data_IF_921497114600
#
_entry.id   IF_921497114600
#
_cell.length_a   1.000
_cell.length_b   1.000
_cell.length_c   1.000
_cell.angle_alpha   90.00
_cell.angle_beta   90.00
_cell.angle_gamma   90.00
#
_symmetry.space_group_name_H-M   'P 1'
#
loop_
_entity.id
_entity.type
_entity.pdbx_description
1 polymer ?
#
# COMPACT_ATOMS: atom_id res chain seq x y z
N UNK A 1 7.34 -25.81 3.99
CA UNK A 1 5.98 -25.14 4.14
C UNK A 1 5.79 -25.34 5.72
N UNK A 2 5.98 -26.12 6.14
CA UNK A 2 6.06 -26.26 7.89
C UNK A 2 6.31 -24.97 8.64
N UNK A 3 7.27 -24.18 7.90
CA UNK A 3 7.76 -22.45 8.44
C UNK A 3 7.22 -21.66 8.25
N UNK A 4 6.44 -21.53 7.15
CA UNK A 4 5.21 -20.58 6.48
C UNK A 4 4.01 -20.81 7.74
N UNK A 5 3.90 -22.02 8.04
CA UNK A 5 2.62 -22.36 8.52
C UNK A 5 2.78 -21.75 10.50
N UNK A 6 3.94 -22.05 10.63
CA UNK A 6 4.59 -21.88 12.26
C UNK A 6 4.71 -20.17 11.98
N UNK A 7 5.07 -19.33 11.15
CA UNK A 7 5.11 -18.06 11.00
C UNK A 7 4.09 -17.57 11.45
N UNK A 8 2.94 -17.88 10.09
CA UNK A 8 1.58 -17.33 9.83
C UNK A 8 0.49 -17.58 11.38
N UNK A 9 0.69 -18.83 11.92
CA UNK A 9 0.05 -19.07 13.08
C UNK A 9 0.65 -17.99 14.08
N UNK A 10 1.14 -17.82 14.46
CA UNK A 10 2.19 -16.67 15.27
C UNK A 10 2.44 -15.52 15.20
N UNK A 11 1.87 -15.47 13.70
CA UNK A 11 1.43 -13.39 13.48
C UNK A 11 -0.13 -13.48 13.97
N UNK A 12 -0.86 -14.47 13.15
CA UNK A 12 -2.30 -14.00 13.73
C UNK A 12 -2.75 -14.40 15.65
N UNK A 13 -1.68 -15.14 15.73
CA UNK A 13 -2.05 -15.25 17.55
C UNK A 13 -1.50 -14.15 18.31
N UNK A 14 -0.78 -13.05 17.51
CA UNK A 14 -0.35 -11.45 18.18
C UNK A 14 -1.36 -10.72 18.46
N UNK A 15 -1.91 -10.36 19.62
CA UNK A 15 -2.99 -9.41 19.80
C UNK A 15 -2.77 -8.27 18.69
N UNK A 16 -1.79 -8.16 18.42
CA UNK A 16 -1.49 -6.47 17.45
C UNK A 16 -1.87 -6.48 16.09
N UNK A 17 -1.68 -8.20 15.48
CA UNK A 17 -2.62 -8.51 14.22
C UNK A 17 -3.90 -8.36 14.62
N UNK A 18 -4.95 -9.05 15.56
CA UNK A 18 -5.84 -9.19 15.88
C UNK A 18 -6.51 -7.66 16.19
N UNK A 19 -5.75 -6.40 16.74
CA UNK A 19 -6.20 -5.34 16.52
C UNK A 19 -6.22 -4.42 15.21
N UNK A 20 -5.31 -4.98 14.28
CA UNK A 20 -5.14 -4.46 12.80
C UNK A 20 -6.58 -5.24 12.53
N UNK A 21 -6.68 -6.12 12.69
CA UNK A 21 -8.23 -6.49 11.70
C UNK A 21 -9.53 -5.69 12.21
N UNK A 22 -9.67 -5.62 13.57
CA UNK A 22 -10.75 -5.18 14.32
C UNK A 22 -10.57 -3.62 13.56
N UNK A 23 -9.75 -2.90 12.99
CA UNK A 23 -9.46 -1.83 12.71
C UNK A 23 -9.56 -1.04 11.57
N UNK A 24 -10.04 -2.90 10.36
CA UNK A 24 -10.34 -2.57 9.08
C UNK A 24 -12.00 -1.69 8.89
N UNK A 25 -12.87 -2.49 10.19
CA UNK A 25 -14.20 -1.96 9.42
C UNK A 25 -14.14 -0.53 10.65
N UNK A 26 -13.28 0.09 11.46
CA UNK A 26 -13.69 1.18 11.76
C UNK A 26 -13.46 2.16 10.72
N UNK A 27 -12.29 1.93 9.88
CA UNK A 27 -11.66 2.67 9.10
C UNK A 27 -12.63 2.59 8.38
N UNK A 28 -13.34 1.86 7.77
CA UNK A 28 -14.40 1.67 6.33
C UNK A 28 -15.92 2.86 7.17
N UNK A 29 -15.91 3.15 8.66
CA UNK A 29 -16.60 4.14 8.85
C UNK A 29 -16.47 5.31 9.27
N UNK A 30 -15.23 5.45 9.83
CA UNK A 30 -14.41 6.75 9.48
C UNK A 30 -14.75 7.36 7.80
N UNK A 31 -14.29 6.88 6.44
CA UNK A 31 -13.65 6.72 5.18
C UNK A 31 -15.70 6.98 4.98
N UNK A 32 -16.28 6.92 5.15
CA UNK A 32 -17.83 6.78 4.93
C UNK A 32 -18.37 7.52 5.37
N UNK A 33 -17.96 8.41 6.60
CA UNK A 33 -18.36 9.74 7.04
C UNK A 33 -17.95 10.67 6.50
N UNK A 34 -16.88 10.45 6.02
CA UNK A 34 -16.26 11.64 4.91
C UNK A 34 -16.34 11.75 3.51
N UNK A 35 -16.58 10.53 2.95
CA UNK A 35 -17.29 10.45 1.44
C UNK A 35 -19.25 10.59 1.43
N UNK A 36 -19.60 10.29 2.30
CA UNK A 36 -21.01 10.39 2.39
C UNK A 36 -21.40 11.99 2.92
N UNK A 37 -20.04 12.43 3.77
CA UNK A 37 -20.41 13.68 4.04
C UNK A 37 -20.44 14.86 3.05
N UNK A 38 -19.36 14.06 1.97
CA UNK A 38 -18.76 15.09 0.62
C UNK A 38 -19.66 14.67 -0.21
N UNK A 39 -20.77 14.13 -0.18
CA UNK A 39 -22.30 13.94 -1.13
C UNK A 39 -22.97 15.06 -1.38
N UNK A 40 -23.06 15.57 0.05
CA UNK A 40 -24.02 16.61 0.40
C UNK A 40 -23.90 17.84 -0.25
N UNK A 41 -22.37 17.64 -0.53
CA UNK A 41 -21.76 19.21 -1.39
C UNK A 41 -21.45 19.04 -2.72
N UNK A 42 -21.64 17.52 -3.25
CA UNK A 42 -21.29 17.56 -4.71
C UNK A 42 -22.29 17.22 -5.60
N UNK A 43 -22.31 17.64 -6.89
CA UNK A 43 -23.26 16.66 -7.59
C UNK A 43 -22.95 15.34 -8.11
N UNK A 44 -24.06 14.87 -7.89
CA UNK A 44 -24.08 13.59 -8.86
C UNK A 44 -22.78 13.20 -9.94
N UNK A 45 -22.74 13.97 -10.92
CA UNK A 45 -21.73 14.32 -12.01
C UNK A 45 -20.52 14.46 -12.02
N UNK A 46 -20.34 14.54 -10.73
CA UNK A 46 -18.92 14.42 -10.28
C UNK A 46 -18.16 13.21 -9.92
N UNK A 47 -16.83 13.31 -10.49
CA UNK A 47 -16.11 11.76 -10.12
C UNK A 47 -16.01 11.04 -8.23
N UNK A 48 -16.06 12.48 -7.52
CA UNK A 48 -15.75 11.91 -6.35
C UNK A 48 -17.29 11.60 -5.64
N UNK A 49 -18.14 12.10 -6.17
CA UNK A 49 -19.87 11.43 -5.87
C UNK A 49 -19.65 9.68 -5.55
N UNK A 50 -20.02 9.54 -4.37
CA UNK A 50 -19.37 8.80 -3.84
C UNK A 50 -21.19 7.61 -3.89
N UNK A 51 -20.84 6.70 -4.38
CA UNK A 51 -22.55 5.65 -5.00
C UNK A 51 -22.27 4.10 -4.21
N UNK A 52 -22.89 3.61 -4.69
CA UNK A 52 -22.83 1.81 -4.29
C UNK A 52 -21.80 1.68 -4.85
N UNK A 53 -21.47 1.04 -6.24
CA UNK A 53 -20.68 0.81 -7.35
C UNK A 53 -19.54 1.26 -7.76
N UNK A 54 -18.72 2.83 -6.95
CA UNK A 54 -17.43 3.38 -6.56
C UNK A 54 -17.32 3.11 -4.86
N UNK A 55 -18.34 2.66 -4.21
CA UNK A 55 -17.83 2.65 -2.54
C UNK A 55 -16.82 2.06 -2.15
N UNK A 56 -16.44 0.86 -2.16
CA UNK A 56 -15.54 -0.15 -1.61
C UNK A 56 -13.99 0.54 -2.72
N UNK A 57 -14.02 1.47 -3.56
CA UNK A 57 -13.03 2.03 -3.79
C UNK A 57 -12.65 3.00 -3.20
N UNK A 58 -13.56 4.22 -3.19
CA UNK A 58 -13.45 5.43 -2.48
C UNK A 58 -13.02 4.96 -0.87
N UNK A 59 -13.74 3.97 -0.42
CA UNK A 59 -13.18 3.84 1.29
C UNK A 59 -11.87 3.58 0.97
N UNK A 60 -10.95 2.79 0.05
CA UNK A 60 -10.23 2.26 -0.13
C UNK A 60 -8.45 3.13 -0.08
N UNK A 61 -8.93 3.89 -1.47
CA UNK A 61 -8.31 4.63 -1.85
C UNK A 61 -7.84 5.83 -0.76
N UNK A 62 -8.51 6.39 0.34
CA UNK A 62 -8.60 7.12 2.05
C UNK A 62 -7.63 6.05 2.55
N UNK A 63 -7.85 4.62 2.90
CA UNK A 63 -7.05 4.18 4.07
C UNK A 63 -5.89 3.62 3.38
N UNK A 64 -5.62 3.69 1.84
CA UNK A 64 -4.20 2.67 1.25
C UNK A 64 -3.21 3.29 1.99
N UNK A 65 -3.26 4.79 1.42
CA UNK A 65 -1.31 5.66 2.10
C UNK A 65 -1.71 5.56 3.47
N UNK A 66 -2.56 5.56 4.06
CA UNK A 66 -2.58 5.40 6.04
C UNK A 66 -2.98 4.28 6.38
N UNK A 67 -3.50 3.82 6.71
CA UNK A 67 -3.90 2.76 7.83
C UNK A 67 -3.21 1.47 7.11
N UNK A 68 -3.16 1.02 5.98
CA UNK A 68 -2.28 0.23 4.91
C UNK A 68 -1.14 0.37 5.47
N UNK A 69 -0.45 1.12 4.88
CA UNK A 69 1.11 1.54 5.23
C UNK A 69 1.67 1.46 6.48
N UNK A 70 0.58 2.58 7.49
CA UNK A 70 0.59 1.84 9.30
C UNK A 70 0.81 0.56 9.72
N UNK A 71 -0.93 -0.55 9.21
CA UNK A 71 -0.51 -1.92 9.48
C UNK A 71 0.98 -2.57 9.02
N UNK A 72 1.09 -2.08 7.63
CA UNK A 72 2.55 -2.63 7.12
C UNK A 72 3.90 -3.01 8.22
N UNK A 73 3.97 -1.46 8.83
CA UNK A 73 4.71 -1.00 9.65
C UNK A 73 4.61 -2.14 10.88
N UNK A 74 3.05 -2.25 11.37
CA UNK A 74 3.27 -2.73 12.63
C UNK A 74 3.41 -4.43 12.14
N UNK A 75 2.96 -4.98 11.24
CA UNK A 75 3.48 -6.38 11.23
C UNK A 75 5.12 -6.80 10.46
N UNK A 76 5.59 -5.60 9.94
CA UNK A 76 7.21 -6.12 9.87
C UNK A 76 7.76 -6.24 11.21
N UNK A 77 7.39 -5.26 12.06
CA UNK A 77 7.67 -4.84 13.62
C UNK A 77 7.41 -5.85 14.38
N UNK A 78 6.48 -6.77 14.32
CA UNK A 78 5.94 -7.84 15.17
C UNK A 78 6.79 -9.22 14.40
N UNK A 79 6.87 -8.99 13.04
CA UNK A 79 7.23 -10.65 12.97
C UNK A 79 8.71 -10.95 12.70
N UNK A 80 9.53 -9.37 12.76
CA UNK A 80 11.03 -9.32 12.69
C UNK A 80 12.06 -8.67 13.47
N UNK A 81 11.52 -7.60 13.86
CA UNK A 81 12.16 -7.00 15.64
C UNK A 81 11.97 -7.73 16.74
N UNK A 82 10.40 -8.15 16.79
CA UNK A 82 10.32 -9.02 18.35
C UNK A 82 11.20 -9.84 18.37
N UNK A 83 11.55 -10.84 17.32
CA UNK A 83 12.16 -12.18 17.24
C UNK A 83 13.47 -11.75 17.81
N UNK A 84 14.30 -10.85 17.21
CA UNK A 84 15.63 -10.36 17.09
C UNK A 84 15.78 -9.80 18.30
N UNK A 85 14.97 -9.40 19.37
CA UNK A 85 14.78 -8.80 20.83
C UNK A 85 14.75 -9.46 21.76
N UNK A 86 14.13 -10.90 21.63
CA UNK A 86 13.81 -12.26 22.30
C UNK A 86 14.25 -13.05 21.77
N UNK A 87 15.49 -13.15 20.56
CA UNK A 87 16.57 -14.04 20.70
C UNK A 87 16.09 -15.38 20.76
N UNK A 88 15.00 -15.45 19.70
CA UNK A 88 14.45 -16.65 19.19
C UNK A 88 14.88 -17.16 18.26
N UNK A 89 15.17 -16.34 17.25
CA UNK A 89 16.07 -16.98 15.69
C UNK A 89 16.91 -17.62 16.18
N UNK A 90 17.95 -17.60 17.55
CA UNK A 90 18.75 -18.98 17.44
C UNK A 90 17.90 -20.09 17.66
N UNK A 91 16.51 -20.70 18.26
CA UNK A 91 15.92 -21.49 18.85
C UNK A 91 15.37 -22.28 17.32
N UNK A 92 15.19 -21.24 16.16
CA UNK A 92 14.22 -21.73 15.01
C UNK A 92 15.97 -22.77 14.36
N UNK A 93 17.07 -21.80 14.24
CA UNK A 93 18.04 -22.15 13.57
C UNK A 93 18.86 -23.79 14.08
N UNK A 94 18.86 -24.08 15.17
CA UNK A 94 18.90 -25.85 15.97
C UNK A 94 18.45 -26.31 15.36
N UNK A 95 17.06 -26.16 14.45
CA UNK A 95 16.39 -27.37 13.61
C UNK A 95 16.83 -27.53 11.95
N UNK A 96 17.77 -26.62 11.48
CA UNK A 96 18.60 -26.93 10.62
C UNK A 96 17.92 -26.16 9.32
N UNK A 97 17.18 -25.52 9.39
CA UNK A 97 16.71 -24.82 8.33
C UNK A 97 17.59 -23.38 7.69
N UNK A 98 17.48 -23.00 6.51
CA UNK A 98 18.48 -22.50 5.87
C UNK A 98 17.37 -20.75 6.55
N UNK A 99 18.51 -19.64 6.57
CA UNK A 99 18.24 -18.53 6.87
C UNK A 99 17.69 -17.68 5.67
N UNK A 100 17.77 -17.87 4.64
CA UNK A 100 16.84 -17.43 3.29
C UNK A 100 15.54 -18.55 3.14
N UNK A 101 15.36 -19.73 3.69
CA UNK A 101 14.17 -20.01 3.97
C UNK A 101 12.72 -19.29 5.17
N UNK A 102 13.76 -19.29 5.89
CA UNK A 102 13.13 -18.27 7.53
C UNK A 102 13.05 -17.05 6.66
N UNK A 103 14.04 -16.47 5.96
CA UNK A 103 13.35 -15.12 5.29
C UNK A 103 11.97 -14.79 4.52
N UNK A 104 12.37 -16.18 3.48
CA UNK A 104 10.51 -15.85 2.58
C UNK A 104 9.48 -16.41 3.56
N UNK A 105 9.65 -17.00 4.82
CA UNK A 105 8.43 -18.10 5.13
C UNK A 105 7.93 -16.74 6.31
N UNK A 106 8.57 -15.67 6.72
CA UNK A 106 8.40 -14.52 7.66
C UNK A 106 8.01 -13.43 6.20
N UNK A 107 8.39 -13.08 5.06
CA UNK A 107 7.77 -12.54 4.16
C UNK A 107 6.30 -12.84 3.90
N UNK A 108 6.50 -13.58 3.52
CA UNK A 108 5.19 -14.54 2.60
C UNK A 108 4.50 -14.79 3.70
N UNK A 109 4.14 -14.92 5.02
CA UNK A 109 3.29 -14.56 6.22
C UNK A 109 2.84 -13.32 6.56
N UNK A 110 3.70 -11.74 6.34
CA UNK A 110 3.43 -11.05 6.27
C UNK A 110 2.29 -10.17 4.98
N UNK A 111 2.66 -10.78 4.09
CA UNK A 111 2.19 -10.82 2.52
C UNK A 111 0.68 -11.27 2.52
N UNK A 112 1.43 -12.53 3.12
CA UNK A 112 -0.33 -13.29 3.13
C UNK A 112 -1.49 -12.61 4.10
N UNK A 113 -0.94 -12.31 5.37
CA UNK A 113 -1.87 -11.77 6.10
C UNK A 113 -2.61 -10.23 5.29
N UNK A 114 -1.52 -9.34 4.70
CA UNK A 114 -1.95 -8.10 3.94
C UNK A 114 -3.03 -8.68 3.58
N UNK A 115 -3.21 -9.97 2.27
CA UNK A 115 -3.95 -10.10 1.50
C UNK A 115 -5.26 -10.30 2.13
N UNK A 116 -5.31 -11.52 2.88
CA UNK A 116 -6.53 -11.28 3.42
C UNK A 116 -6.89 -10.06 4.18
N UNK A 117 -6.24 -8.79 4.74
CA UNK A 117 -6.79 -7.59 5.25
C UNK A 117 -7.43 -7.28 3.98
N UNK A 118 -6.80 -6.96 2.79
CA UNK A 118 -7.45 -6.57 1.71
C UNK A 118 -8.49 -7.24 1.56
N UNK A 119 -8.63 -8.20 1.26
CA UNK A 119 -10.01 -9.01 0.87
C UNK A 119 -11.28 -9.02 1.30
N UNK A 120 -10.63 -9.35 2.82
CA UNK A 120 -11.37 -8.88 3.84
C UNK A 120 -12.08 -6.85 4.01
N UNK A 121 -11.24 -6.27 4.11
CA UNK A 121 -11.95 -5.10 3.53
C UNK A 121 -12.37 -4.74 2.15
N UNK A 122 -12.22 -5.50 1.14
CA UNK A 122 -12.57 -5.45 -0.01
C UNK A 122 -14.62 -6.12 0.22
N UNK A 123 -14.48 -7.11 0.60
CA UNK A 123 -16.23 -7.63 1.27
C UNK A 123 -16.79 -6.82 2.21
N UNK A 124 -16.41 -6.58 3.27
CA UNK A 124 -16.99 -5.42 4.20
C UNK A 124 -17.46 -3.86 3.61
N UNK A 125 -16.48 -3.18 2.89
CA UNK A 125 -16.56 -2.22 2.41
C UNK A 125 -17.83 -2.43 1.24
N UNK A 126 -18.05 -3.27 0.29
CA UNK A 126 -18.83 -3.72 -0.67
C UNK A 126 -20.18 -3.84 0.08
N UNK A 127 -20.02 -4.21 0.83
CA UNK A 127 -21.22 -5.04 1.96
C UNK A 127 -21.73 -3.78 2.58
N UNK A 128 -21.18 -3.03 3.11
CA UNK A 128 -21.57 -1.70 3.95
C UNK A 128 -21.83 -0.63 2.73
N UNK A 129 -21.26 -0.93 1.65
CA UNK A 129 -22.13 0.21 0.84
C UNK A 129 -23.16 -0.25 0.07
N UNK A 130 -23.37 -1.34 -0.16
CA UNK A 130 -24.86 -2.11 -0.44
C UNK A 130 -25.83 -0.92 0.44
N UNK A 131 -25.92 -1.18 1.87
CA UNK A 131 -26.56 -0.62 2.70
C UNK A 131 -26.90 0.54 2.60
N UNK A 132 -25.58 1.50 2.79
CA UNK A 132 -25.49 2.79 3.36
C UNK A 132 -25.35 3.84 2.28
N UNK A 133 -25.04 3.47 0.87
CA UNK A 133 -24.53 3.98 -0.21
C UNK A 133 -25.41 4.26 -0.94
N UNK A 134 -25.84 5.69 -2.11
CA UNK A 134 -26.86 5.81 -2.80
C UNK A 134 -26.64 4.78 -4.05
N UNK A 135 -28.05 4.35 -4.61
CA UNK A 135 -27.99 3.55 -5.36
C UNK A 135 -28.12 4.62 -6.77
N UNK A 136 -27.27 4.43 -7.52
CA UNK A 136 -27.22 5.01 -9.21
C UNK A 136 -26.85 4.14 -10.34
N UNK A 137 -27.43 4.68 -11.02
CA UNK A 137 -27.50 3.11 -12.36
C UNK A 137 -26.17 3.57 -13.12
N UNK A 138 -25.48 4.87 -13.13
CA UNK A 138 -24.17 5.23 -13.89
C UNK A 138 -23.81 6.43 -12.38
N UNK A 139 -22.25 6.22 -13.04
CA UNK A 139 -21.18 6.42 -11.76
C UNK A 139 -20.01 7.26 -12.86
N UNK A 140 -19.71 8.34 -12.83
CA UNK A 140 -18.61 9.14 -13.08
C UNK A 140 -17.31 8.57 -12.09
N UNK A 141 -16.09 7.65 -12.70
CA UNK A 141 -15.03 7.62 -12.21
C UNK A 141 -13.89 8.39 -12.69
N UNK A 142 -12.77 8.72 -11.55
CA UNK A 142 -11.89 9.23 -11.60
C UNK A 142 -10.94 8.88 -13.32
N UNK A 143 -10.79 9.94 -14.06
CA UNK A 143 -10.03 10.42 -14.88
C UNK A 143 -10.74 9.31 -16.52
N UNK A 144 -12.00 9.45 -16.39
CA UNK A 144 -12.71 9.13 -17.48
C UNK A 144 -13.90 10.02 -17.84
N UNK A 145 -14.16 9.77 -19.54
CA UNK A 145 -14.91 10.55 -19.70
C UNK A 145 -16.57 10.75 -19.67
N UNK A 146 -17.28 9.49 -19.66
CA UNK A 146 -18.21 9.10 -19.21
C UNK A 146 -18.54 8.88 -18.22
N UNK A 147 -19.87 7.96 -18.19
CA UNK A 147 -20.29 7.35 -17.15
C UNK A 147 -20.56 6.13 -17.12
N UNK A 148 -20.08 4.74 -15.79
CA UNK A 148 -19.89 3.53 -16.31
C UNK A 148 -20.85 2.75 -15.71
N UNK A 149 -21.85 1.76 -15.83
CA UNK A 149 -22.44 0.80 -14.95
C UNK A 149 -21.95 0.57 -13.60
N UNK A 150 -22.90 0.00 -12.46
CA UNK A 150 -22.49 -0.51 -11.46
C UNK A 150 -21.64 -1.72 -11.58
N UNK A 151 -22.05 -2.60 -12.33
CA UNK A 151 -20.84 -3.59 -12.44
C UNK A 151 -19.68 -3.13 -13.08
N UNK A 152 -19.28 -2.60 -13.94
CA UNK A 152 -18.16 -1.66 -14.44
C UNK A 152 -17.41 -1.45 -13.47
N UNK A 153 -17.90 -0.94 -12.74
CA UNK A 153 -17.49 0.42 -11.24
C UNK A 153 -17.05 -0.92 -10.19
N UNK A 154 -17.71 -1.61 -9.91
CA UNK A 154 -17.34 -2.73 -9.09
C UNK A 154 -16.01 -3.47 -10.04
N UNK A 155 -15.87 -3.76 -11.07
CA UNK A 155 -14.42 -4.67 -11.48
C UNK A 155 -13.99 -3.08 -11.52
N UNK A 156 -13.75 -1.83 -11.32
CA UNK A 156 -12.64 -1.05 -11.29
C UNK A 156 -12.51 -1.07 -10.03
N UNK A 157 -13.14 -1.46 -8.83
CA UNK A 157 -12.39 -1.65 -7.59
C UNK A 157 -11.76 -2.70 -7.73
N UNK A 158 -11.82 -3.40 -8.11
CA UNK A 158 -11.23 -5.06 -7.72
C UNK A 158 -9.54 -4.58 -8.53
N UNK A 159 -10.20 -4.23 -9.75
CA UNK A 159 -8.80 -3.27 -10.45
C UNK A 159 -7.44 -2.63 -9.44
N UNK A 160 -8.97 -1.85 -8.71
CA UNK A 160 -8.22 -0.77 -7.35
C UNK A 160 -7.44 -1.40 -6.55
N UNK A 161 -8.10 -2.02 -6.04
CA UNK A 161 -7.52 -3.41 -4.99
C UNK A 161 -6.09 -4.07 -5.43
N UNK A 162 -6.02 -4.53 -6.39
CA UNK A 162 -5.18 -5.48 -7.08
C UNK A 162 -3.92 -4.86 -7.24
N UNK A 163 -3.87 -3.50 -8.01
CA UNK A 163 -2.86 -2.29 -7.84
C UNK A 163 -2.36 -1.80 -6.96
N UNK A 164 -3.51 -1.55 -5.72
CA UNK A 164 -3.13 -1.42 -4.00
C UNK A 164 -2.39 -2.11 -3.24
N UNK A 165 -2.54 -3.31 -3.89
CA UNK A 165 -1.80 -4.74 -3.39
C UNK A 165 -0.64 -4.70 -3.53
N UNK A 166 -0.41 -4.75 -5.19
CA UNK A 166 1.12 -4.20 -5.57
C UNK A 166 2.24 -3.16 -4.96
N UNK A 167 0.93 -2.22 -4.89
CA UNK A 167 1.78 -0.68 -3.66
C UNK A 167 2.35 -1.35 -2.90
N UNK A 168 1.83 -2.06 -1.87
CA UNK A 168 2.35 -2.22 -0.48
C UNK A 168 2.93 -3.40 -0.52
N UNK A 169 3.24 -4.03 -1.21
CA UNK A 169 4.26 -5.37 -1.61
C UNK A 169 4.87 -4.09 -2.01
N UNK A 170 5.29 -3.48 -2.64
CA UNK A 170 6.63 -2.42 -2.59
C UNK A 170 6.68 -1.56 -1.70
N UNK A 171 6.00 -0.89 -0.64
CA UNK A 171 6.46 -0.76 0.68
C UNK A 171 6.67 -1.77 1.19
N UNK A 172 6.45 -3.58 1.73
CA UNK A 172 7.05 -4.11 2.18
C UNK A 172 8.25 -4.27 2.28
N UNK A 173 8.88 -4.40 1.29
CA UNK A 173 10.28 -4.71 0.95
C UNK A 173 11.04 -3.68 1.13
N UNK A 174 10.58 -2.18 1.25
CA UNK A 174 11.37 -1.23 1.89
C UNK A 174 10.98 -1.36 3.28
N UNK A 175 10.19 -1.99 4.11
CA UNK A 175 9.87 -2.12 5.35
C UNK A 175 10.81 -3.03 5.94
N UNK A 176 10.72 -3.60 5.69
CA UNK A 176 11.42 -5.13 5.77
C UNK A 176 13.35 -4.94 5.82
N UNK A 177 13.82 -4.42 4.89
CA UNK A 177 14.59 -3.78 4.93
C UNK A 177 15.17 -2.83 5.89
N UNK A 178 14.56 -2.20 6.42
CA UNK A 178 14.46 -1.16 7.47
C UNK A 178 14.63 -1.87 9.01
N UNK A 179 13.39 -2.75 8.69
CA UNK A 179 13.48 -3.52 10.18
C UNK A 179 14.67 -4.75 10.25
N UNK A 180 15.80 -5.78 9.03
CA UNK A 180 16.92 -6.20 9.09
C UNK A 180 17.73 -5.58 9.73
N UNK A 181 18.13 -3.96 9.36
CA UNK A 181 18.97 -2.94 9.33
C UNK A 181 18.91 -2.30 10.74
N UNK A 182 17.91 -2.29 11.94
CA UNK A 182 17.80 -1.50 12.57
C UNK A 182 17.96 -2.68 13.65
N UNK A 183 17.05 -3.49 13.61
CA UNK A 183 17.26 -4.61 14.61
C UNK A 183 16.12 -3.78 16.07
N UNK A 184 15.68 -3.11 16.21
CA UNK A 184 14.68 -2.55 16.87
C UNK A 184 13.47 -2.49 16.60
N UNK A 185 12.25 -2.59 17.50
CA UNK A 185 11.03 -1.94 16.78
C UNK A 185 10.90 -0.10 17.07
N UNK A 186 11.62 0.37 17.52
CA UNK A 186 11.32 1.87 17.78
C UNK A 186 11.99 2.69 16.40
N UNK A 187 13.27 1.90 16.27
CA UNK A 187 14.36 2.29 14.95
C UNK A 187 13.61 2.04 13.62
N UNK A 188 12.89 0.84 13.27
CA UNK A 188 12.46 0.45 12.19
C UNK A 188 11.39 1.41 11.99
N UNK A 189 10.44 1.78 13.25
CA UNK A 189 9.16 2.30 13.35
C UNK A 189 9.45 3.33 12.42
N UNK A 190 10.25 4.88 13.90
CA UNK A 190 10.87 5.67 13.04
C UNK A 190 11.11 5.84 11.66
N UNK A 191 11.74 4.57 11.20
CA UNK A 191 12.90 5.12 9.70
C UNK A 191 11.52 4.75 8.40
N UNK A 192 10.42 4.10 8.91
CA UNK A 192 9.21 3.66 8.20
C UNK A 192 8.55 5.03 8.48
N UNK A 193 8.25 5.64 8.93
CA UNK A 193 7.89 6.98 9.26
C UNK A 193 8.39 7.76 8.44
N UNK A 194 9.60 8.47 8.77
CA UNK A 194 10.52 9.20 8.09
C UNK A 194 10.61 9.08 6.15
N UNK A 195 10.78 7.39 6.21
CA UNK A 195 10.45 6.98 5.12
C UNK A 195 9.09 7.49 3.89
N UNK A 196 8.02 7.39 4.64
CA UNK A 196 6.69 7.70 4.11
C UNK A 196 6.54 9.12 3.91
N UNK A 197 7.02 9.99 4.98
CA UNK A 197 6.54 11.30 4.96
C UNK A 197 7.61 11.81 4.38
N UNK A 198 8.61 11.25 4.73
CA UNK A 198 10.17 12.57 2.84
C UNK A 198 9.32 11.66 1.86
N UNK A 199 9.12 10.70 1.73
CA UNK A 199 8.29 10.66 0.16
C UNK A 199 7.33 11.63 -0.29
N UNK A 200 6.70 11.65 0.76
CA UNK A 200 5.52 12.52 0.45
C UNK A 200 5.68 14.46 0.06
N UNK A 201 6.56 14.78 1.07
CA UNK A 201 7.61 16.00 1.04
C UNK A 201 8.40 16.21 -0.54
N UNK A 202 9.08 14.94 -1.08
CA UNK A 202 9.68 14.66 -2.34
C UNK A 202 8.97 14.99 -3.25
N UNK A 203 7.81 14.25 -3.54
CA UNK A 203 6.80 14.41 -4.23
C UNK A 203 5.61 15.98 -4.45
N UNK A 204 5.68 16.41 -3.14
CA UNK A 204 5.33 17.81 -3.57
C UNK A 204 6.15 18.96 -3.77
N UNK A 205 7.38 18.80 -3.63
CA UNK A 205 8.35 19.37 -4.02
C UNK A 205 8.44 19.64 -5.52
N UNK A 206 8.85 18.23 -5.76
CA UNK A 206 9.18 17.91 -6.88
C UNK A 206 7.58 18.28 -8.30
N UNK A 207 6.26 18.27 -7.66
CA UNK A 207 5.06 19.11 -8.17
C UNK A 207 5.20 20.37 -7.90
N UNK A 208 5.66 20.85 -7.00
CA UNK A 208 6.07 22.54 -7.32
C UNK A 208 6.76 23.54 -8.04
N UNK A 209 7.98 22.59 -8.48
CA UNK A 209 9.15 22.68 -9.34
C UNK A 209 8.51 22.49 -10.44
N UNK A 210 8.00 22.02 -10.65
CA UNK A 210 7.36 21.38 -12.29
C UNK A 210 6.47 22.25 -12.63
N UNK A 211 5.17 23.05 -11.88
CA UNK A 211 4.60 24.00 -11.94
C UNK A 211 5.09 25.30 -12.05
N UNK A 212 6.16 25.45 -11.82
CA UNK A 212 7.41 26.89 -12.12
C UNK A 212 7.74 26.42 -12.98
N UNK A 213 8.82 25.74 -13.81
CA UNK A 213 8.72 24.97 -14.60
C UNK A 213 8.32 24.93 -15.90
N UNK A 214 6.66 24.56 -15.53
CA UNK A 214 6.19 24.75 -17.09
C UNK A 214 5.61 26.26 -17.52
N UNK A 215 5.56 27.41 -16.35
CA UNK A 215 5.42 28.76 -16.17
C UNK A 215 6.36 29.28 -17.07
N UNK A 216 7.46 28.95 -17.12
CA UNK A 216 8.84 29.84 -17.93
C UNK A 216 8.89 28.66 -19.12
N UNK A 217 8.34 29.66 -20.45
CA UNK A 217 8.03 29.10 -22.15
C UNK A 217 9.66 28.65 -23.00
N UNK A 218 10.92 29.05 -21.81
CA UNK A 218 12.32 29.11 -22.22
C UNK A 218 12.40 27.47 -21.65
N UNK A 219 11.74 27.04 -20.83
CA UNK A 219 12.16 25.65 -20.54
C UNK A 219 11.81 24.28 -21.60
N UNK A 220 12.83 23.58 -21.43
CA UNK A 220 12.78 22.83 -22.53
C UNK A 220 11.45 21.34 -21.89
N UNK A 221 10.96 20.91 -23.30
CA UNK A 221 10.08 19.40 -22.61
C UNK A 221 10.62 18.45 -22.38
N UNK A 222 11.62 18.56 -22.61
CA UNK A 222 12.25 17.17 -22.04
C UNK A 222 12.39 17.36 -20.48
N UNK A 223 12.83 18.72 -19.80
CA UNK A 223 12.76 18.88 -18.54
C UNK A 223 11.63 18.78 -17.79
N UNK A 224 10.46 18.89 -18.51
CA UNK A 224 9.33 19.14 -17.74
C UNK A 224 8.51 17.78 -17.65
N UNK A 225 8.68 16.62 -18.78
CA UNK A 225 8.76 15.55 -18.77
C UNK A 225 9.44 14.67 -17.82
N UNK A 226 10.71 14.51 -17.34
CA UNK A 226 11.39 14.06 -16.33
C UNK A 226 10.88 14.41 -15.27
N UNK A 227 10.81 15.66 -14.71
CA UNK A 227 9.68 16.30 -13.19
C UNK A 227 8.55 15.49 -13.19
N UNK A 228 7.58 15.62 -14.14
CA UNK A 228 6.57 14.36 -14.25
C UNK A 228 6.98 13.28 -13.96
N UNK A 229 7.93 12.28 -14.56
CA UNK A 229 7.89 11.18 -14.29
C UNK A 229 8.70 11.11 -12.43
N UNK A 230 9.49 12.30 -12.04
CA UNK A 230 9.64 12.02 -10.80
C UNK A 230 9.07 12.79 -9.65
N UNK A 231 7.68 12.88 -9.87
CA UNK A 231 6.93 13.19 -9.24
C UNK A 231 5.96 12.13 -8.80
N UNK A 232 5.87 10.93 -9.66
CA UNK A 232 5.32 9.69 -9.71
C UNK A 232 6.87 8.64 -9.35
N UNK A 233 7.63 8.69 -8.99
CA UNK A 233 8.86 8.09 -8.46
C UNK A 233 8.18 7.56 -6.87
N UNK A 234 7.48 7.96 -5.82
CA UNK A 234 7.65 7.61 -4.40
C UNK A 234 6.18 7.04 -4.43
N UNK A 235 6.27 5.57 -3.43
CA UNK A 235 5.18 5.23 -3.48
C UNK A 235 4.13 5.43 -3.10
N UNK A 236 3.80 6.30 -1.87
CA UNK A 236 2.93 6.81 -1.46
C UNK A 236 2.37 8.03 -2.42
N UNK A 237 2.85 8.55 -3.56
CA UNK A 237 2.38 9.32 -4.17
C UNK A 237 1.40 8.51 -5.70
N UNK A 238 2.05 7.33 -5.59
CA UNK A 238 1.61 6.22 -6.41
C UNK A 238 0.00 5.94 -5.49
N UNK A 239 -0.28 5.39 -4.52
CA UNK A 239 -0.90 5.47 -3.68
C UNK A 239 -2.01 6.41 -3.81
N UNK A 240 -1.72 7.20 -3.69
CA UNK A 240 -2.48 8.06 -3.78
C UNK A 240 -2.87 8.85 -5.17
N UNK A 241 -2.30 9.07 -6.41
CA UNK A 241 -3.05 9.45 -7.76
C UNK A 241 -2.57 8.04 -8.34
N UNK A 242 -1.22 7.58 -8.59
CA UNK A 242 -0.82 6.84 -9.61
C UNK A 242 -1.67 5.34 -10.08
N UNK A 243 -2.63 4.99 -8.75
CA UNK A 243 -3.00 3.90 -9.24
C UNK A 243 -4.52 4.56 -10.47
N UNK A 244 -5.28 5.58 -9.67
CA UNK A 244 -6.05 6.14 -10.65
C UNK A 244 -5.35 6.57 -11.82
N UNK A 245 -4.30 6.62 -12.70
CA UNK A 245 -4.20 7.31 -13.52
C UNK A 245 -3.81 6.19 -14.59
N UNK A 246 -2.94 4.71 -13.78
CA UNK A 246 -3.10 3.70 -14.00
C UNK A 246 -4.26 2.83 -14.95
N UNK A 247 -5.55 3.69 -14.42
CA UNK A 247 -6.58 2.94 -14.41
C UNK A 247 -7.68 3.70 -15.40
N UNK A 248 -7.15 4.72 -15.51
CA UNK A 248 -7.83 5.97 -16.59
C UNK A 248 -8.03 5.38 -17.91
N UNK A 249 -9.24 5.99 -18.31
CA UNK A 249 -9.70 5.45 -19.70
C UNK A 249 -8.86 5.56 -20.44
N UNK A 250 -8.13 6.68 -20.81
CA UNK A 250 -6.43 6.90 -21.07
C UNK A 250 -5.29 6.85 -20.42
N UNK A 251 -4.50 5.42 -19.99
CA UNK A 251 -3.76 5.38 -19.20
C UNK A 251 -2.31 6.47 -19.03
N UNK A 252 -2.09 6.75 -18.31
CA UNK A 252 -0.68 7.33 -18.80
C UNK A 252 0.73 7.72 -17.84
N UNK A 253 1.23 6.84 -18.36
CA UNK A 253 2.53 6.75 -17.25
C UNK A 253 2.72 5.28 -16.72
N UNK A 254 1.57 4.37 -17.04
CA UNK A 254 1.61 2.93 -16.65
C UNK A 254 2.76 2.31 -16.54
N UNK A 255 3.58 1.81 -17.64
CA UNK A 255 4.35 1.49 -17.68
C UNK A 255 5.56 1.81 -16.75
N UNK A 256 5.42 3.00 -16.25
CA UNK A 256 6.53 3.73 -15.58
C UNK A 256 6.18 3.16 -14.27
N UNK A 257 4.70 3.50 -13.59
CA UNK A 257 4.59 3.28 -12.54
C UNK A 257 4.88 1.48 -12.50
N UNK A 258 4.31 0.70 -12.85
CA UNK A 258 4.96 -0.46 -13.10
C UNK A 258 6.14 -0.90 -12.71
N UNK A 259 7.08 -0.30 -13.58
CA UNK A 259 8.35 -0.51 -13.46
C UNK A 259 8.87 0.23 -12.58
N UNK A 260 8.81 0.99 -11.51
CA UNK A 260 9.29 0.96 -10.22
C UNK A 260 8.55 0.71 -9.59
N UNK A 261 7.49 0.28 -9.23
CA UNK A 261 7.17 -0.92 -7.85
C UNK A 261 7.55 -2.12 -8.28
N UNK A 262 7.67 -2.68 -9.48
CA UNK A 262 8.72 -4.22 -9.37
C UNK A 262 10.38 -3.46 -9.18
N UNK A 263 10.81 -2.59 -9.55
CA UNK A 263 11.93 -2.02 -8.95
C UNK A 263 12.38 -1.91 -7.86
N UNK A 264 11.16 -1.51 -6.78
CA UNK A 264 11.31 -1.58 -5.11
C UNK A 264 11.54 -2.92 -5.10
N UNK A 265 10.29 -3.46 -5.03
CA UNK A 265 10.08 -4.75 -4.63
C UNK A 265 11.67 -6.07 -5.25
N UNK A 266 12.01 -5.57 -6.36
CA UNK A 266 13.30 -6.13 -6.57
C UNK A 266 14.51 -6.52 -5.55
N UNK A 267 14.86 -4.73 -5.73
CA UNK A 267 15.83 -3.89 -4.97
C UNK A 267 16.21 -4.21 -4.11
N UNK A 268 14.80 -3.77 -3.30
CA UNK A 268 15.19 -4.30 -1.58
C UNK A 268 14.57 -5.30 -0.99
N UNK A 269 14.12 -6.21 -1.48
CA UNK A 269 13.83 -7.68 -1.43
C UNK A 269 15.48 -8.12 -1.60
N UNK A 270 16.15 -8.10 -2.59
CA UNK A 270 17.29 -8.85 -2.77
C UNK A 270 18.33 -8.19 -2.11
N UNK A 271 18.32 -7.17 -1.54
CA UNK A 271 19.57 -6.13 -0.44
C UNK A 271 19.13 -6.96 0.55
N UNK A 272 17.70 -6.84 1.44
CA UNK A 272 16.84 -7.39 2.38
C UNK A 272 17.77 -8.99 2.81
N UNK A 273 17.38 -9.76 1.57
CA UNK A 273 17.53 -10.95 1.65
C UNK A 273 19.50 -11.48 1.26
N UNK A 274 20.39 -10.48 1.04
CA UNK A 274 22.17 -10.47 1.15
C UNK A 274 22.01 -10.08 1.96
N UNK A 275 21.75 -8.96 3.40
CA UNK A 275 21.88 -8.81 4.28
C UNK A 275 21.75 -9.95 5.36
N UNK A 276 20.12 -10.15 5.21
CA UNK A 276 19.60 -11.22 6.12
C UNK A 276 20.76 -12.42 5.87
N UNK A 277 21.15 -12.94 4.87
CA UNK A 277 22.09 -14.14 4.53
C UNK A 277 23.29 -13.95 5.31
N UNK A 278 23.87 -13.02 5.17
CA UNK A 278 25.67 -12.85 5.27
C UNK A 278 25.60 -12.35 6.90
N UNK A 279 24.94 -11.39 7.71
CA UNK A 279 25.01 -11.05 8.88
C UNK A 279 25.37 -12.10 10.35
N UNK A 280 24.65 -12.93 10.53
CA UNK A 280 24.42 -14.32 11.05
C UNK A 280 25.49 -15.31 11.24
N UNK A 281 26.78 -15.17 10.40
CA UNK A 281 27.71 -16.21 10.18
C UNK A 281 28.64 -16.18 11.58
N UNK A 282 28.19 -15.15 12.64
CA UNK A 282 29.37 -15.07 13.60
C UNK A 282 28.24 -15.02 15.22
N UNK A 283 27.26 -15.83 15.10
CA UNK A 283 27.04 -16.88 16.10
C UNK A 283 27.58 -17.72 16.51
#
# INVERSE_FOLDING_TARGET
MEIFKSEFERLWKNKLTLFCFILLPLAIVGSSKYYLGNNLKLPVTSAEYTSFGNYSFMMFQEMLATLFNFIAILLVCISITEEYRKGQIRLIMIRGYSFREIYFAKVASIVSTMFIFFVVYFILSTAIGYFIAPKLYEIKLFYYSGTVSNLKAIFYSLKYYALGFLTVLAILSVFTLFSVIFKSSTGTISSCICFLVGSFIFSEVTMHCGIMLTRNPHNGINLIKIIEKLYLITIPKIQHIGICLVLAEHPVLNYWILSILAAYIIIFTSVTCAIFSKRDNFI
#
